data_IF_083278147980
#
_entry.id   IF_083278147980
#
_cell.length_a   1.000
_cell.length_b   1.000
_cell.length_c   1.000
_cell.angle_alpha   90.00
_cell.angle_beta   90.00
_cell.angle_gamma   90.00
#
_symmetry.space_group_name_H-M   'P 1'
#
loop_
_entity.id
_entity.type
_entity.pdbx_description
1 polymer ?
#
# COMPACT_ATOMS: atom_id res chain seq x y z
N UNK A 1 11.62 8.48 28.90
CA UNK A 1 10.87 7.13 28.11
C UNK A 1 11.70 7.98 26.78
N UNK A 2 12.68 6.59 26.12
CA UNK A 2 12.78 6.86 25.06
C UNK A 2 11.52 5.95 24.17
N UNK A 3 10.58 6.72 23.65
CA UNK A 3 10.05 5.69 22.10
C UNK A 3 10.66 4.91 21.65
N UNK A 4 10.59 3.93 21.72
CA UNK A 4 12.19 3.25 20.92
C UNK A 4 10.49 3.00 19.39
N UNK A 5 10.68 4.05 18.76
CA UNK A 5 10.37 4.22 17.49
C UNK A 5 10.74 3.73 16.43
N UNK A 6 9.95 2.32 16.22
CA UNK A 6 10.71 1.14 15.77
C UNK A 6 10.21 1.83 14.57
N UNK A 7 11.40 1.80 14.03
CA UNK A 7 12.14 1.73 12.49
C UNK A 7 11.24 0.86 11.63
N UNK A 8 10.49 1.20 10.58
CA UNK A 8 9.16 0.35 9.73
C UNK A 8 10.70 -0.32 9.14
N UNK A 9 10.49 -1.55 8.85
CA UNK A 9 10.71 -2.75 8.43
C UNK A 9 10.33 -3.34 7.21
N UNK A 10 11.01 -4.17 6.17
CA UNK A 10 10.56 -4.21 5.08
C UNK A 10 9.22 -5.20 5.34
N UNK A 11 9.30 -5.95 6.78
CA UNK A 11 8.21 -6.86 7.30
C UNK A 11 7.33 -6.42 7.46
N UNK A 12 7.35 -5.23 7.85
CA UNK A 12 5.89 -3.83 8.16
C UNK A 12 5.44 -3.45 6.88
N UNK A 13 6.22 -3.45 6.37
CA UNK A 13 5.44 -3.30 4.64
C UNK A 13 4.70 -4.52 4.08
N UNK A 14 5.24 -5.31 4.56
CA UNK A 14 4.26 -7.05 4.07
C UNK A 14 3.64 -7.18 4.91
N UNK A 15 3.65 -6.96 6.18
CA UNK A 15 2.17 -6.90 7.30
C UNK A 15 1.35 -6.15 6.70
N UNK A 16 1.31 -4.64 6.60
CA UNK A 16 0.23 -4.11 6.03
C UNK A 16 -0.09 -4.85 4.57
N UNK A 17 0.97 -4.66 3.68
CA UNK A 17 0.43 -4.88 2.30
C UNK A 17 -0.87 -6.47 2.54
N UNK A 18 -0.46 -7.59 3.55
CA UNK A 18 -0.72 -8.92 3.80
C UNK A 18 -2.75 -8.20 4.62
N UNK A 19 -2.89 -6.99 5.01
CA UNK A 19 -4.05 -6.86 5.25
C UNK A 19 -5.04 -6.24 5.24
N UNK A 20 -5.81 -7.53 4.48
CA UNK A 20 -7.12 -7.90 3.94
C UNK A 20 -8.04 -6.98 4.47
N UNK A 21 -8.07 -6.64 5.75
CA UNK A 21 -9.64 -6.00 6.63
C UNK A 21 -9.15 -4.86 6.06
N UNK A 22 -8.08 -4.12 6.74
CA UNK A 22 -7.62 -2.31 6.37
C UNK A 22 -7.58 -2.19 4.73
N UNK A 23 -7.36 -3.13 3.93
CA UNK A 23 -7.39 -2.64 2.70
C UNK A 23 -8.85 -2.57 2.14
N UNK A 24 -10.00 -3.75 2.63
CA UNK A 24 -11.07 -3.75 2.70
C UNK A 24 -11.97 -2.32 2.91
N UNK A 25 -11.67 -1.88 4.16
CA UNK A 25 -12.51 -0.80 4.81
C UNK A 25 -11.86 0.03 4.43
N UNK A 26 -10.55 0.67 4.21
CA UNK A 26 -10.41 1.38 3.48
C UNK A 26 -9.06 1.58 2.42
N UNK A 27 -9.65 1.45 0.91
CA UNK A 27 -8.32 1.06 0.39
C UNK A 27 -7.16 2.13 0.08
N UNK A 28 -7.87 3.66 -0.55
CA UNK A 28 -7.42 4.70 -0.54
C UNK A 28 -5.81 4.93 0.44
N UNK A 29 -6.53 4.34 2.04
CA UNK A 29 -5.90 4.57 3.11
C UNK A 29 -5.05 3.48 3.17
N UNK A 30 -5.13 2.21 3.13
CA UNK A 30 -4.19 1.33 2.81
C UNK A 30 -3.14 1.39 1.56
N UNK A 31 -3.50 2.08 0.78
CA UNK A 31 -2.01 2.27 -0.41
C UNK A 31 -1.43 3.37 0.04
N UNK A 32 -1.73 4.67 0.74
CA UNK A 32 -0.96 5.67 1.10
C UNK A 32 -0.33 5.49 2.01
N UNK A 33 -0.19 4.50 2.88
CA UNK A 33 0.24 4.04 4.17
C UNK A 33 1.75 3.01 4.00
N UNK A 34 1.15 2.24 3.02
CA UNK A 34 1.71 1.47 1.93
C UNK A 34 2.81 2.05 1.18
N UNK A 35 2.52 3.02 1.07
CA UNK A 35 3.48 4.38 0.21
C UNK A 35 4.39 4.86 0.86
N UNK A 36 3.70 4.75 2.15
CA UNK A 36 4.68 5.96 3.00
C UNK A 36 5.88 5.54 3.43
N UNK A 37 5.59 4.02 3.98
CA UNK A 37 6.63 3.06 4.30
C UNK A 37 7.67 2.56 3.42
N UNK A 38 7.23 2.16 1.77
CA UNK A 38 8.22 2.46 0.73
C UNK A 38 9.14 3.63 1.30
N UNK A 39 8.55 4.56 1.09
CA UNK A 39 9.23 6.32 1.13
C UNK A 39 10.20 5.38 2.07
N UNK A 40 9.58 5.57 3.37
CA UNK A 40 10.72 5.64 4.98
C UNK A 40 11.46 4.71 4.21
N UNK A 41 11.42 3.03 4.07
CA UNK A 41 12.18 2.28 3.88
C UNK A 41 13.42 2.99 2.66
N UNK A 42 13.06 3.47 2.29
CA UNK A 42 13.85 3.97 0.62
C UNK A 42 15.18 5.34 0.88
N UNK A 43 14.36 5.94 1.46
CA UNK A 43 15.30 7.24 2.27
C UNK A 43 15.92 7.43 2.96
N UNK A 44 15.78 5.94 3.98
CA UNK A 44 16.66 5.19 4.53
C UNK A 44 17.82 4.20 4.07
N UNK A 45 18.16 4.63 3.13
CA UNK A 45 18.62 3.32 2.56
C UNK A 45 18.48 1.54 2.72
N UNK A 46 17.71 2.00 3.38
CA UNK A 46 17.05 0.25 3.89
C UNK A 46 16.91 -0.81 2.59
N UNK A 47 16.45 -0.07 1.62
CA UNK A 47 16.15 -0.60 0.58
C UNK A 47 16.65 0.38 -1.09
N UNK A 48 17.01 -0.43 -1.98
CA UNK A 48 17.41 0.36 -2.95
C UNK A 48 15.98 0.82 -4.27
N UNK A 49 16.49 1.37 -5.22
CA UNK A 49 15.83 2.20 -5.68
C UNK A 49 14.80 0.90 -6.71
N UNK A 50 15.79 -0.04 -7.16
CA UNK A 50 14.71 -1.26 -8.06
C UNK A 50 13.51 -2.01 -6.58
N UNK A 51 13.98 -2.37 -5.94
CA UNK A 51 13.11 -2.81 -4.72
C UNK A 51 12.14 -2.12 -4.30
N UNK A 52 12.37 -0.46 -4.08
CA UNK A 52 11.44 0.62 -4.05
C UNK A 52 10.20 0.57 -4.82
N UNK A 53 10.39 0.46 -6.40
CA UNK A 53 9.72 0.17 -7.52
C UNK A 53 8.69 -0.94 -7.49
N UNK A 54 9.67 -2.04 -7.25
CA UNK A 54 8.73 -2.99 -6.60
C UNK A 54 7.36 -3.25 -6.04
N UNK A 55 7.99 -2.60 -4.79
CA UNK A 55 6.97 -2.30 -3.60
C UNK A 55 5.93 -1.82 -4.50
N UNK A 56 5.96 -0.29 -4.72
CA UNK A 56 5.34 1.08 -5.17
C UNK A 56 4.32 -0.05 -6.23
N UNK A 57 4.73 -1.03 -7.36
CA UNK A 57 3.88 -1.76 -8.34
C UNK A 57 3.05 -2.58 -7.96
N UNK A 58 3.10 -3.14 -6.80
CA UNK A 58 2.49 -4.17 -5.55
C UNK A 58 1.36 -3.29 -4.92
N UNK A 59 1.69 -2.04 -4.72
CA UNK A 59 0.51 -1.48 -4.26
C UNK A 59 -0.15 -1.10 -4.94
N UNK A 60 0.24 -0.33 -6.07
CA UNK A 60 -0.59 0.30 -7.21
C UNK A 60 -1.93 -0.77 -7.61
N UNK A 61 -0.89 -2.04 -8.00
CA UNK A 61 -1.69 -3.37 -8.34
C UNK A 61 -3.08 -3.73 -7.80
N UNK A 62 -2.65 -3.71 -6.00
CA UNK A 62 -3.09 -3.83 -4.64
C UNK A 62 -4.65 -2.75 -5.18
N UNK A 63 -4.30 -1.52 -4.98
CA UNK A 63 -5.39 -0.66 -5.20
C UNK A 63 -5.96 -0.33 -6.42
N UNK A 64 -5.42 -0.90 -7.87
CA UNK A 64 -6.17 -0.77 -8.70
C UNK A 64 -7.84 -2.01 -8.75
N UNK A 65 -7.44 -2.67 -7.60
CA UNK A 65 -8.40 -4.50 -7.41
C UNK A 65 -9.33 -3.85 -6.28
N UNK A 66 -9.22 -2.45 -6.05
CA UNK A 66 -9.59 -2.48 -4.37
C UNK A 66 -11.14 -2.62 -4.87
N UNK A 67 -12.28 -2.60 -3.76
CA UNK A 67 -13.74 -3.25 -4.47
C UNK A 67 -14.31 -1.58 -4.80
N UNK A 68 -13.95 -0.18 -3.93
CA UNK A 68 -14.23 0.95 -4.40
C UNK A 68 -14.03 1.14 -5.95
N UNK A 69 -12.68 1.01 -6.34
CA UNK A 69 -12.50 1.06 -7.79
C UNK A 69 -13.31 -0.09 -9.31
N UNK A 70 -13.70 -1.51 -8.65
CA UNK A 70 -14.45 -2.35 -9.07
C UNK A 70 -16.13 -1.71 -9.20
N UNK A 71 -16.23 -1.08 -8.44
CA UNK A 71 -17.72 -0.49 -8.30
C UNK A 71 -17.69 0.72 -9.24
N UNK A 72 -16.93 1.38 -9.68
CA UNK A 72 -16.17 2.91 -10.12
C UNK A 72 -16.58 2.54 -11.72
N UNK A 73 -16.09 1.06 -11.71
CA UNK A 73 -15.94 0.75 -13.59
C UNK A 73 -17.51 0.20 -13.62
N UNK A 74 -18.19 -0.29 -12.65
CA UNK A 74 -19.75 -0.79 -12.79
C UNK A 74 -20.82 0.20 -13.22
N UNK A 75 -20.24 1.48 -12.41
CA UNK A 75 -21.34 2.46 -12.86
C UNK A 75 -21.24 3.39 -13.97
N UNK A 76 -20.05 2.77 -14.63
CA UNK A 76 -19.76 3.34 -15.81
C UNK A 76 -20.78 3.07 -17.41
N UNK A 77 -21.07 1.91 -17.10
CA UNK A 77 -21.96 1.14 -17.88
C UNK A 77 -23.30 1.83 -17.24
N UNK A 78 -23.89 2.71 -18.46
CA UNK A 78 -25.77 2.60 -18.57
C UNK A 78 -26.13 2.47 -19.24
N UNK A 79 -25.71 1.25 -20.06
CA UNK A 79 -26.42 -0.09 -20.96
C UNK A 79 -26.57 -1.00 -20.74
N UNK A 80 -26.60 -1.55 -19.08
CA UNK A 80 -26.74 -2.94 -19.17
C UNK A 80 -28.48 -3.09 -19.00
#
# INVERSE_FOLDING_TARGET
MSDDLKLPSLADWQQLFDDKAYWQQSPDAHFTELMRVANDLFGRGTIDLARWQDLKNQAEQLHQRSPDANVAEEVADPDA
#
